data_IF_765233947501
#
_entry.id   IF_765233947501
#
_cell.length_a   1.000
_cell.length_b   1.000
_cell.length_c   1.000
_cell.angle_alpha   90.00
_cell.angle_beta   90.00
_cell.angle_gamma   90.00
#
_symmetry.space_group_name_H-M   'P 1'
#
loop_
_entity.id
_entity.type
_entity.pdbx_description
1 polymer ?
#
# COMPACT_ATOMS: atom_id res chain seq x y z
N UNK A 1 -14.11 -28.34 -70.52
CA UNK A 1 -14.73 -29.28 -70.02
C UNK A 1 -14.46 -28.55 -68.52
N UNK A 2 -15.97 -28.02 -68.10
CA UNK A 2 -15.78 -27.27 -66.79
C UNK A 2 -16.81 -27.91 -66.20
N UNK A 3 -16.23 -28.42 -64.94
CA UNK A 3 -17.06 -29.66 -63.74
C UNK A 3 -17.75 -28.17 -63.05
N UNK A 4 -19.59 -28.43 -62.86
CA UNK A 4 -19.66 -27.63 -61.53
C UNK A 4 -19.33 -28.14 -60.15
N UNK A 5 -19.45 -27.43 -59.20
CA UNK A 5 -18.95 -27.42 -57.87
C UNK A 5 -20.18 -27.42 -57.09
N UNK A 6 -20.86 -28.81 -56.96
CA UNK A 6 -21.89 -28.87 -55.92
C UNK A 6 -21.60 -28.27 -54.27
N UNK A 7 -22.48 -27.15 -54.00
CA UNK A 7 -22.78 -26.53 -52.83
C UNK A 7 -23.69 -27.66 -52.00
N UNK A 8 -23.00 -28.09 -50.80
CA UNK A 8 -23.58 -28.75 -49.85
C UNK A 8 -24.20 -27.54 -48.87
N UNK A 9 -25.59 -27.39 -49.14
CA UNK A 9 -26.41 -26.74 -47.82
C UNK A 9 -26.01 -27.38 -46.37
N UNK A 10 -25.90 -27.12 -45.39
CA UNK A 10 -25.88 -27.41 -44.47
C UNK A 10 -26.64 -27.03 -43.29
N UNK A 11 -27.68 -28.01 -43.06
CA UNK A 11 -28.50 -27.35 -42.39
C UNK A 11 -28.32 -27.36 -40.61
N UNK A 12 -28.05 -26.09 -39.83
CA UNK A 12 -27.72 -26.22 -38.56
C UNK A 12 -29.22 -26.15 -37.89
N UNK A 13 -29.47 -27.10 -37.44
CA UNK A 13 -30.42 -27.12 -36.33
C UNK A 13 -30.32 -26.25 -34.93
N UNK A 14 -31.21 -25.47 -34.89
CA UNK A 14 -31.34 -25.04 -33.29
C UNK A 14 -31.42 -25.66 -32.55
N UNK A 15 -30.72 -26.14 -31.92
CA UNK A 15 -31.36 -26.93 -30.30
C UNK A 15 -31.02 -25.90 -29.19
N UNK A 16 -32.03 -25.68 -28.71
CA UNK A 16 -32.25 -24.84 -27.68
C UNK A 16 -31.97 -25.99 -26.26
N UNK A 17 -30.71 -26.23 -25.91
CA UNK A 17 -30.79 -26.45 -24.31
C UNK A 17 -30.95 -25.43 -23.37
N UNK A 18 -31.81 -25.35 -22.25
CA UNK A 18 -31.41 -24.69 -21.42
C UNK A 18 -30.27 -25.66 -20.38
N UNK A 19 -29.37 -24.83 -20.07
CA UNK A 19 -28.60 -24.99 -18.61
C UNK A 19 -28.66 -24.03 -17.63
N UNK A 20 -29.50 -24.78 -17.38
CA UNK A 20 -30.14 -24.19 -15.64
C UNK A 20 -28.48 -23.41 -14.85
N UNK A 21 -28.48 -22.24 -14.33
CA UNK A 21 -28.00 -22.05 -13.17
C UNK A 21 -27.01 -22.54 -12.23
N UNK A 22 -25.78 -22.72 -12.64
CA UNK A 22 -24.93 -23.42 -11.18
C UNK A 22 -24.21 -21.90 -11.31
N UNK A 23 -24.76 -20.75 -11.00
CA UNK A 23 -23.54 -20.05 -9.83
C UNK A 23 -23.69 -20.41 -8.88
N UNK A 24 -22.76 -21.53 -8.95
CA UNK A 24 -21.56 -22.00 -7.65
C UNK A 24 -21.28 -20.57 -6.60
N UNK A 25 -21.96 -19.82 -6.16
CA UNK A 25 -21.08 -19.14 -5.48
C UNK A 25 -20.25 -19.16 -4.66
N UNK A 26 -18.99 -18.91 -5.43
CA UNK A 26 -17.48 -19.03 -4.51
C UNK A 26 -17.58 -17.75 -3.55
N UNK A 27 -18.55 -17.93 -2.33
CA UNK A 27 -18.44 -17.21 -1.07
C UNK A 27 -17.06 -17.52 -0.82
N UNK A 28 -16.10 -17.14 -1.50
CA UNK A 28 -14.89 -17.56 -0.46
C UNK A 28 -14.98 -17.11 0.96
N UNK A 29 -15.01 -18.58 1.95
CA UNK A 29 -15.02 -17.78 3.25
C UNK A 29 -14.40 -16.70 3.72
N UNK A 30 -15.34 -15.48 4.10
CA UNK A 30 -14.68 -14.05 4.88
C UNK A 30 -14.19 -14.93 6.01
N UNK A 31 -13.04 -15.47 6.12
CA UNK A 31 -11.96 -15.52 7.46
C UNK A 31 -12.63 -14.65 8.25
N UNK A 32 -13.02 -14.70 9.36
CA UNK A 32 -13.55 -13.98 10.19
C UNK A 32 -12.13 -13.17 10.36
N UNK A 33 -12.36 -12.13 9.99
CA UNK A 33 -10.93 -10.72 10.15
C UNK A 33 -11.21 -10.47 11.42
N UNK A 34 -10.45 -10.91 12.90
CA UNK A 34 -10.43 -10.70 13.95
C UNK A 34 -10.01 -9.16 13.71
N UNK A 35 -10.31 -8.36 14.52
CA UNK A 35 -10.87 -6.93 14.58
C UNK A 35 -9.29 -6.64 14.29
N UNK A 36 -8.56 -6.64 13.26
CA UNK A 36 -7.38 -5.60 13.52
C UNK A 36 -6.90 -4.45 14.04
N UNK A 37 -6.37 -4.41 15.22
CA UNK A 37 -6.29 -3.17 16.05
C UNK A 37 -6.15 -2.36 15.33
N UNK A 38 -7.12 -1.13 14.94
CA UNK A 38 -6.98 -0.61 13.76
C UNK A 38 -5.73 1.03 14.51
N UNK A 39 -4.69 0.72 14.29
CA UNK A 39 -3.69 1.74 14.74
C UNK A 39 -2.69 2.33 14.05
N UNK A 40 -2.74 2.69 12.77
CA UNK A 40 -2.27 3.13 11.71
C UNK A 40 -2.47 4.44 11.56
N UNK A 41 -1.37 5.01 11.36
CA UNK A 41 -1.53 6.66 11.58
C UNK A 41 -1.88 6.93 10.30
N UNK A 42 -1.14 6.97 9.15
CA UNK A 42 -1.92 6.97 7.64
C UNK A 42 -2.42 5.94 6.86
N UNK A 43 -2.58 5.11 7.68
CA UNK A 43 -3.85 3.90 7.14
C UNK A 43 -4.14 3.07 7.85
N UNK A 44 -5.74 2.84 7.86
CA UNK A 44 -6.00 2.53 8.66
C UNK A 44 -5.83 1.00 9.10
N UNK A 45 -5.59 0.54 8.14
CA UNK A 45 -5.23 -1.27 8.46
C UNK A 45 -3.51 -1.18 8.74
N UNK A 46 -2.60 0.21 8.87
CA UNK A 46 -1.39 -0.37 9.56
C UNK A 46 -1.17 -0.67 10.62
N UNK A 47 -0.23 -1.09 11.03
CA UNK A 47 -0.01 -2.05 11.94
C UNK A 47 1.29 -1.36 12.84
N UNK A 48 1.62 -1.00 13.94
CA UNK A 48 2.75 -0.10 14.76
C UNK A 48 3.48 -1.49 15.51
N UNK A 49 4.53 -1.43 14.73
CA UNK A 49 5.33 -3.08 16.07
C UNK A 49 5.60 -1.95 17.01
N UNK A 50 5.51 -3.04 18.03
CA UNK A 50 5.70 -2.26 19.49
C UNK A 50 6.85 -1.99 20.02
N UNK A 51 7.00 -1.28 20.28
CA UNK A 51 8.13 -0.54 21.14
C UNK A 51 9.34 -2.36 21.74
N UNK A 52 10.68 -2.31 21.65
CA UNK A 52 11.50 -2.97 22.28
C UNK A 52 10.81 -3.59 23.28
N UNK A 53 10.77 -2.97 24.21
CA UNK A 53 10.83 -3.36 25.92
C UNK A 53 9.30 -3.17 26.45
N UNK A 54 8.72 -3.24 25.19
CA UNK A 54 6.81 -3.11 25.39
C UNK A 54 6.56 -4.63 25.89
N UNK A 55 5.75 -4.99 27.04
CA UNK A 55 5.14 -6.33 27.27
C UNK A 55 3.58 -5.79 26.85
N UNK A 56 2.69 -6.75 26.48
CA UNK A 56 3.41 -7.70 25.35
C UNK A 56 3.67 -7.21 24.15
N UNK A 57 4.91 -7.83 23.28
CA UNK A 57 5.65 -7.08 22.71
C UNK A 57 4.66 -7.44 21.27
N UNK A 58 4.25 -6.00 20.54
CA UNK A 58 3.46 -6.18 19.04
C UNK A 58 4.22 -6.61 17.86
N UNK A 59 3.93 -7.91 17.70
CA UNK A 59 5.13 -8.10 15.95
C UNK A 59 4.06 -7.69 14.99
N UNK A 60 4.44 -7.48 13.73
CA UNK A 60 3.79 -7.18 12.83
C UNK A 60 4.04 -8.46 11.90
N UNK A 61 3.05 -9.38 11.78
CA UNK A 61 3.67 -10.58 11.00
C UNK A 61 2.87 -9.97 9.63
N UNK A 62 3.59 -10.72 8.28
CA UNK A 62 3.13 -11.04 7.31
C UNK A 62 1.73 -12.13 6.99
N UNK A 63 0.77 -11.60 5.97
CA UNK A 63 -0.17 -12.63 5.84
C UNK A 63 0.25 -13.78 5.91
N UNK A 64 0.87 -14.39 5.32
CA UNK A 64 1.06 -16.20 5.01
C UNK A 64 1.98 -16.48 6.63
N UNK A 65 2.12 -15.62 7.74
CA UNK A 65 2.71 -15.88 9.19
C UNK A 65 4.58 -16.24 8.57
N UNK A 66 5.09 -16.24 7.56
CA UNK A 66 6.30 -16.93 7.50
C UNK A 66 7.19 -15.80 8.15
N UNK A 67 6.68 -14.29 7.83
CA UNK A 67 7.90 -13.23 8.35
C UNK A 67 7.41 -12.10 9.28
N UNK A 68 8.00 -11.85 10.07
CA UNK A 68 7.87 -10.79 10.93
C UNK A 68 8.74 -9.92 10.90
N UNK A 69 7.64 -8.18 10.90
CA UNK A 69 8.70 -6.94 11.15
C UNK A 69 8.58 -6.88 12.51
N UNK A 70 9.99 -6.31 13.42
CA UNK A 70 9.89 -6.25 14.75
C UNK A 70 10.86 -5.27 14.98
N UNK A 71 10.57 -4.20 15.99
CA UNK A 71 11.40 -3.02 16.33
C UNK A 71 12.26 -4.05 17.62
N UNK A 72 13.71 -2.96 17.01
CA UNK A 72 15.34 -3.87 17.91
C UNK A 72 15.54 -2.79 18.39
N UNK A 73 16.51 -2.88 19.09
CA UNK A 73 17.57 -2.16 19.83
C UNK A 73 18.19 -0.97 18.73
N UNK A 74 18.37 -1.67 17.49
CA UNK A 74 19.00 -0.98 16.13
C UNK A 74 18.04 -0.38 15.25
N UNK A 75 17.35 -0.69 15.54
CA UNK A 75 15.97 0.32 14.63
C UNK A 75 15.11 -1.63 14.03
N UNK A 76 14.09 -1.34 12.97
CA UNK A 76 13.44 -2.00 12.31
C UNK A 76 13.93 -3.21 11.65
N UNK A 77 13.92 -4.58 11.83
CA UNK A 77 14.24 -5.80 11.40
C UNK A 77 13.18 -6.26 10.65
N UNK A 78 13.59 -7.22 9.48
CA UNK A 78 12.69 -8.23 9.14
C UNK A 78 13.23 -9.50 9.61
N UNK A 79 12.03 -10.16 10.08
CA UNK A 79 13.09 -11.93 10.30
C UNK A 79 11.79 -12.70 9.55
N UNK A 80 12.75 -13.53 8.80
CA UNK A 80 12.12 -14.72 7.69
C UNK A 80 13.48 -15.89 7.89
N UNK A 81 13.68 -16.53 6.55
CA UNK A 81 15.28 -17.20 6.69
C UNK A 81 16.34 -16.52 6.98
N UNK A 82 16.65 -15.26 6.57
CA UNK A 82 17.23 -14.52 7.26
C UNK A 82 16.90 -13.14 7.78
N UNK A 83 17.28 -12.72 8.94
CA UNK A 83 17.34 -11.48 9.65
C UNK A 83 17.68 -10.47 8.80
N UNK A 84 17.12 -9.20 8.37
CA UNK A 84 18.22 -8.10 7.46
C UNK A 84 17.26 -7.00 8.48
N UNK A 85 18.36 -5.84 9.13
CA UNK A 85 18.16 -4.60 9.68
C UNK A 85 17.85 -3.77 8.28
N UNK A 86 16.16 -2.95 8.80
CA UNK A 86 16.28 -1.74 7.55
C UNK A 86 16.75 -0.56 7.89
N UNK A 87 17.94 -0.16 7.38
CA UNK A 87 18.85 0.84 7.96
C UNK A 87 17.95 2.10 7.46
N UNK A 88 17.48 2.46 6.58
CA UNK A 88 17.23 3.77 5.65
C UNK A 88 16.02 4.26 6.47
N UNK A 89 15.58 3.77 7.61
CA UNK A 89 14.30 3.44 8.60
C UNK A 89 14.98 4.10 9.68
N UNK A 90 14.61 5.47 9.60
CA UNK A 90 15.29 6.41 11.15
C UNK A 90 14.03 6.74 11.69
N UNK A 91 13.05 6.06 11.52
CA UNK A 91 11.78 6.28 12.86
C UNK A 91 11.85 6.28 14.01
N UNK A 92 10.78 6.75 14.66
CA UNK A 92 10.37 6.50 16.26
C UNK A 92 9.85 5.44 16.44
N UNK A 93 9.95 4.64 17.50
CA UNK A 93 9.26 3.13 18.04
C UNK A 93 7.75 3.85 17.80
N UNK A 94 6.81 4.82 18.32
CA UNK A 94 5.54 5.27 18.27
C UNK A 94 5.11 5.75 16.65
N UNK A 95 6.00 6.12 15.65
CA UNK A 95 6.13 6.37 14.60
C UNK A 95 6.26 5.96 13.16
N UNK A 96 6.24 4.80 13.32
CA UNK A 96 6.24 3.35 12.87
C UNK A 96 4.70 2.91 12.62
N UNK A 97 4.88 2.23 11.49
CA UNK A 97 3.42 1.46 11.02
C UNK A 97 4.04 0.94 9.69
N UNK A 98 3.46 -0.33 9.98
CA UNK A 98 3.64 -1.28 8.50
C UNK A 98 2.21 -1.69 7.85
N UNK A 99 2.40 -1.83 6.51
CA UNK A 99 1.62 -2.45 5.41
C UNK A 99 1.98 -3.31 4.83
N UNK A 100 2.16 -4.83 4.90
CA UNK A 100 1.99 -5.72 4.45
C UNK A 100 1.17 -5.97 2.78
N UNK A 101 1.52 -6.17 2.07
CA UNK A 101 1.22 -6.72 0.87
C UNK A 101 0.11 -8.16 0.89
N UNK A 102 -0.93 -8.21 0.13
CA UNK A 102 -1.84 -9.24 0.38
C UNK A 102 -0.88 -10.82 -0.48
N UNK A 103 -0.02 -10.58 -0.90
CA UNK A 103 0.85 -11.84 -0.99
C UNK A 103 1.87 -11.95 -0.28
N UNK A 104 2.16 -11.54 0.74
CA UNK A 104 3.17 -11.38 1.71
C UNK A 104 4.77 -11.45 1.06
N UNK A 105 4.42 -10.74 -0.16
CA UNK A 105 5.92 -10.40 -1.31
C UNK A 105 6.46 -9.17 -1.26
N UNK A 106 5.69 -8.06 -0.29
CA UNK A 106 6.14 -6.76 -0.18
C UNK A 106 5.65 -6.06 0.65
N UNK A 107 6.46 -5.14 1.10
CA UNK A 107 5.48 -4.46 2.57
C UNK A 107 6.02 -2.72 2.56
N UNK A 108 5.19 -1.58 3.32
CA UNK A 108 5.60 -0.66 3.13
C UNK A 108 5.57 -0.12 4.74
N UNK A 109 6.79 0.52 4.99
CA UNK A 109 6.91 1.28 6.23
C UNK A 109 6.88 2.86 6.24
N UNK A 110 5.43 3.00 6.52
CA UNK A 110 5.37 4.62 6.95
C UNK A 110 6.62 5.18 8.46
N UNK A 111 7.28 5.89 8.33
CA UNK A 111 8.00 6.24 9.33
C UNK A 111 8.43 7.85 9.25
N UNK A 112 8.75 8.43 11.04
CA UNK A 112 8.78 10.23 11.08
C UNK A 112 10.31 9.66 11.83
N UNK A 113 10.47 11.02 11.35
CA UNK A 113 11.91 11.04 12.40
C UNK A 113 12.12 12.32 13.18
N UNK A 114 10.42 12.65 13.18
CA UNK A 114 10.75 13.59 14.35
C UNK A 114 9.12 14.26 15.25
N UNK A 115 8.56 13.09 15.55
CA UNK A 115 6.92 13.41 15.69
C UNK A 115 5.86 13.34 14.51
N UNK A 116 4.70 13.23 15.10
CA UNK A 116 3.40 12.98 14.28
C UNK A 116 3.47 14.57 13.69
N UNK A 117 4.13 15.99 13.49
CA UNK A 117 4.54 16.84 12.68
C UNK A 117 5.74 17.02 11.69
N UNK A 118 7.08 15.84 12.25
CA UNK A 118 7.68 15.25 11.24
C UNK A 118 7.92 15.27 10.19
N UNK A 119 8.54 15.14 9.49
CA UNK A 119 8.96 14.51 8.12
C UNK A 119 8.58 13.23 7.98
N UNK A 120 7.59 12.82 7.28
CA UNK A 120 7.33 11.76 7.19
C UNK A 120 7.32 10.74 5.76
N UNK A 121 7.79 9.78 5.66
CA UNK A 121 8.29 8.59 4.53
C UNK A 121 7.84 7.84 4.37
N UNK A 122 7.50 7.20 3.47
CA UNK A 122 6.67 6.10 2.79
C UNK A 122 8.26 5.02 2.29
N UNK A 123 8.38 3.96 2.97
CA UNK A 123 9.65 3.03 2.53
C UNK A 123 8.59 1.93 1.93
N UNK A 124 9.00 1.60 0.34
CA UNK A 124 8.48 0.59 -0.10
C UNK A 124 9.87 -0.66 -0.31
N UNK A 125 9.38 -1.82 0.44
CA UNK A 125 9.95 -3.22 -0.25
C UNK A 125 9.39 -4.34 -0.76
N UNK A 126 10.28 -4.95 -1.90
CA UNK A 126 9.90 -6.06 -2.24
C UNK A 126 10.53 -6.97 -1.60
N UNK A 127 10.27 -8.16 -1.70
CA UNK A 127 11.15 -9.22 -0.95
C UNK A 127 11.53 -10.07 -2.39
N UNK A 128 13.06 -10.45 -2.44
CA UNK A 128 13.78 -11.18 -3.51
C UNK A 128 13.56 -12.94 -3.31
N UNK A 129 14.18 -13.83 -4.22
CA UNK A 129 13.80 -15.31 -3.74
C UNK A 129 14.48 -15.69 -2.81
N UNK A 130 15.57 -15.24 -1.94
CA UNK A 130 16.04 -15.17 -0.81
C UNK A 130 15.17 -14.59 0.70
N UNK A 131 14.12 -14.03 0.28
CA UNK A 131 13.44 -13.19 1.23
C UNK A 131 13.87 -12.10 1.89
N UNK A 132 14.92 -11.69 0.99
CA UNK A 132 15.38 -10.22 1.30
C UNK A 132 14.95 -9.25 1.16
N UNK A 133 14.82 -7.98 1.72
CA UNK A 133 14.25 -6.65 1.61
C UNK A 133 14.83 -5.71 0.32
N UNK A 134 14.16 -5.95 -0.57
CA UNK A 134 15.04 -4.64 -1.77
C UNK A 134 13.94 -3.19 -1.44
N UNK A 135 14.71 -2.16 -1.49
CA UNK A 135 13.77 -1.03 -1.13
C UNK A 135 13.79 -0.37 -2.81
N UNK A 136 12.25 0.14 -2.76
CA UNK A 136 11.93 0.80 -3.67
C UNK A 136 12.26 2.06 -3.81
N UNK A 137 12.42 3.08 -4.40
CA UNK A 137 12.26 4.74 -3.93
C UNK A 137 10.91 4.80 -4.33
N UNK A 138 9.87 4.78 -3.99
CA UNK A 138 8.58 5.65 -3.92
C UNK A 138 8.48 7.07 -3.93
N UNK A 139 10.01 7.57 -3.40
CA UNK A 139 9.57 9.00 -3.29
C UNK A 139 9.45 9.59 -5.11
N UNK A 140 11.14 9.26 -5.20
CA UNK A 140 11.10 9.58 -6.68
C UNK A 140 10.61 9.70 -8.03
N UNK A 141 8.96 8.66 -7.36
CA UNK A 141 7.69 8.32 -8.50
C UNK A 141 7.01 9.85 -7.99
N UNK A 142 6.70 10.28 -6.97
CA UNK A 142 5.73 11.34 -6.75
C UNK A 142 6.25 12.55 -6.58
N UNK A 143 7.56 12.31 -5.84
CA UNK A 143 8.09 14.41 -5.60
C UNK A 143 8.04 15.16 -7.33
N UNK A 144 8.38 14.41 -7.96
CA UNK A 144 8.44 15.67 -9.27
C UNK A 144 6.48 15.69 -9.89
N UNK A 145 5.41 14.90 -9.11
CA UNK A 145 4.26 15.27 -9.22
C UNK A 145 3.72 16.43 -8.13
N UNK A 146 4.08 16.38 -7.39
CA UNK A 146 4.28 17.38 -5.59
C UNK A 146 5.08 18.67 -5.84
N UNK A 147 6.16 18.81 -6.42
CA UNK A 147 6.82 20.06 -6.50
C UNK A 147 6.10 21.43 -7.15
N UNK A 148 4.55 21.30 -7.27
CA UNK A 148 4.07 22.44 -7.52
C UNK A 148 2.81 22.21 -6.69
N UNK A 149 2.73 20.94 -5.62
CA UNK A 149 1.80 21.42 -4.60
C UNK A 149 2.37 22.56 -3.60
N UNK A 150 1.43 23.38 -2.79
CA UNK A 150 2.02 23.93 -2.27
C UNK A 150 3.05 23.71 -1.41
N UNK A 151 4.29 24.01 -1.53
CA UNK A 151 5.31 23.79 -0.61
C UNK A 151 5.59 25.12 0.70
N UNK A 152 5.98 24.67 1.39
CA UNK A 152 6.64 25.24 2.38
C UNK A 152 7.30 26.00 1.79
N UNK A 153 8.42 27.50 3.05
CA UNK A 153 9.09 28.15 2.51
C UNK A 153 10.71 27.30 1.82
N UNK A 154 11.48 27.61 0.68
CA UNK A 154 12.41 27.55 0.30
C UNK A 154 13.16 26.44 0.84
N UNK A 155 13.43 26.49 1.90
CA UNK A 155 14.32 25.97 3.09
C UNK A 155 13.25 24.37 3.15
N UNK A 156 12.21 24.43 3.19
CA UNK A 156 12.06 23.14 3.43
C UNK A 156 11.08 22.60 2.33
N UNK A 157 11.46 22.07 1.27
CA UNK A 157 10.94 21.87 -0.09
C UNK A 157 10.53 20.27 0.33
N UNK A 158 10.17 19.94 1.29
CA UNK A 158 9.51 18.24 1.48
C UNK A 158 8.20 18.08 1.45
N UNK A 159 7.60 17.35 1.13
CA UNK A 159 6.05 16.75 1.35
C UNK A 159 6.43 15.76 1.95
N UNK A 160 5.70 15.32 2.80
CA UNK A 160 5.36 14.32 3.73
C UNK A 160 4.42 13.02 3.14
N UNK A 161 5.21 11.93 2.82
CA UNK A 161 4.46 10.64 2.15
C UNK A 161 4.35 9.55 3.26
N UNK A 162 2.99 8.53 3.09
CA UNK A 162 2.81 8.02 3.53
C UNK A 162 1.70 7.08 2.52
N UNK A 163 2.05 5.98 2.75
CA UNK A 163 1.26 4.90 2.19
C UNK A 163 0.15 4.86 2.95
N UNK A 164 -1.42 4.29 2.15
CA UNK A 164 -2.50 4.36 2.54
C UNK A 164 -2.86 2.77 3.08
N UNK A 165 -2.99 2.31 1.55
CA UNK A 165 -3.49 0.71 1.10
C UNK A 165 -2.98 0.04 0.30
N UNK A 166 -3.61 -1.10 0.10
CA UNK A 166 -2.80 -1.74 -0.47
C UNK A 166 -4.25 -2.26 -1.88
N UNK A 167 -4.02 -2.12 -2.89
CA UNK A 167 -4.80 -2.20 -4.05
C UNK A 167 -5.01 -2.88 -4.82
N UNK A 168 -6.58 -3.81 -5.49
CA UNK A 168 -6.33 -5.09 -6.48
C UNK A 168 -5.45 -6.35 -6.25
N UNK A 169 -5.52 -6.79 -4.84
CA UNK A 169 -4.66 -7.42 -4.22
C UNK A 169 -2.91 -7.42 -4.43
N UNK A 170 -2.92 -6.08 -4.12
CA UNK A 170 -1.11 -6.29 -3.84
C UNK A 170 -0.63 -5.51 -5.04
N UNK A 171 -1.60 -5.25 -6.27
CA UNK A 171 -0.93 -5.26 -7.69
C UNK A 171 -1.03 -3.02 -7.58
N UNK A 172 -1.84 -2.94 -7.01
CA UNK A 172 -1.54 -0.83 -6.74
C UNK A 172 -1.41 -0.67 -5.02
N UNK A 173 -1.36 0.48 -5.45
CA UNK A 173 -0.78 1.07 -3.83
C UNK A 173 -1.48 2.46 -4.03
N UNK A 174 -2.39 2.87 -2.82
CA UNK A 174 -2.83 4.15 -2.77
C UNK A 174 -1.69 4.65 -1.38
N UNK A 175 -1.16 5.75 -2.04
CA UNK A 175 -0.56 6.80 -1.60
C UNK A 175 -0.91 8.24 -1.15
N UNK A 176 -0.50 8.88 -0.52
CA UNK A 176 -1.01 10.33 0.16
C UNK A 176 0.47 10.76 0.12
N UNK A 177 -0.17 12.05 -0.01
CA UNK A 177 1.59 12.89 0.30
C UNK A 177 0.26 14.20 0.80
N UNK A 178 1.61 14.96 1.57
CA UNK A 178 0.58 15.88 2.60
C UNK A 178 1.90 17.40 2.68
N UNK A 179 1.35 18.09 2.54
CA UNK A 179 1.99 19.69 2.96
C UNK A 179 2.31 19.42 4.73
N UNK A 180 3.21 19.44 5.44
CA UNK A 180 3.86 19.15 6.52
C UNK A 180 3.04 20.62 7.27
N UNK A 181 2.08 19.67 8.22
CA UNK A 181 0.82 20.40 9.09
C UNK A 181 1.72 21.88 10.16
N UNK A 182 2.85 22.65 9.36
CA UNK A 182 3.16 23.65 10.65
C UNK A 182 3.71 24.88 10.19
N UNK A 183 3.77 25.83 10.81
CA UNK A 183 3.46 27.23 10.31
C UNK A 183 4.63 27.72 9.17
N UNK A 184 5.29 27.41 8.86
CA UNK A 184 6.71 27.69 7.76
C UNK A 184 5.44 27.70 6.30
N UNK A 185 4.66 26.39 6.44
CA UNK A 185 4.08 25.79 5.39
C UNK A 185 2.84 26.79 5.02
N UNK A 186 2.73 27.04 3.53
CA UNK A 186 1.29 27.79 3.01
C UNK A 186 0.56 26.21 2.65
N UNK A 187 -0.73 26.77 3.15
CA UNK A 187 -1.48 25.29 2.76
C UNK A 187 -1.38 23.67 3.60
N UNK A 188 -1.07 24.50 4.75
CA UNK A 188 0.05 23.21 5.99
C UNK A 188 -1.50 22.33 6.44
N UNK A 189 -1.21 21.00 5.70
CA UNK A 189 -2.32 19.81 5.90
C UNK A 189 -2.75 19.80 4.62
N UNK A 190 -2.70 20.09 3.55
CA UNK A 190 -3.47 20.44 2.05
C UNK A 190 -2.51 18.80 1.36
N UNK A 191 -3.72 17.84 1.19
CA UNK A 191 -3.30 16.42 0.91
C UNK A 191 -3.59 15.70 -0.59
N UNK A 192 -2.80 14.96 -1.22
CA UNK A 192 -3.23 14.67 -2.72
C UNK A 192 -2.99 13.17 -2.70
N UNK A 193 -4.04 12.06 -3.50
CA UNK A 193 -3.34 11.27 -3.55
C UNK A 193 -2.89 10.54 -4.64
N UNK A 194 -1.85 9.36 -4.70
CA UNK A 194 -1.70 8.71 -5.89
C UNK A 194 -2.05 7.47 -5.84
N UNK A 195 -2.60 7.03 -6.63
CA UNK A 195 -2.08 5.20 -7.31
C UNK A 195 -1.49 5.17 -7.69
N UNK A 196 -0.63 3.46 -7.39
CA UNK A 196 0.26 3.43 -8.07
C UNK A 196 0.52 2.10 -8.46
N UNK A 197 0.99 1.42 -10.09
CA UNK A 197 0.79 0.35 -10.35
C UNK A 197 2.69 -0.24 -9.68
N UNK A 198 2.65 -1.66 -8.93
CA UNK A 198 3.35 -1.98 -8.47
C UNK A 198 4.72 -2.37 -9.24
N UNK A 199 3.20 -3.43 -10.06
CA UNK A 199 4.02 -3.82 -11.78
C UNK A 199 4.64 -3.31 -12.30
N UNK A 200 4.48 -1.91 -12.83
CA UNK A 200 5.29 -1.06 -13.94
C UNK A 200 5.51 -0.02 -13.17
N UNK A 201 5.28 -0.25 -11.65
CA UNK A 201 6.34 0.93 -10.95
C UNK A 201 5.67 2.61 -11.43
N UNK A 202 4.48 2.79 -12.01
CA UNK A 202 4.28 3.87 -12.43
C UNK A 202 2.76 4.62 -11.52
N UNK A 203 2.79 5.71 -11.54
CA UNK A 203 1.31 6.33 -11.26
C UNK A 203 0.67 6.35 -12.38
N UNK A 204 -0.29 5.51 -11.73
CA UNK A 204 -1.59 5.64 -12.68
C UNK A 204 -2.68 6.92 -12.43
N UNK A 205 -2.65 6.77 -11.32
CA UNK A 205 -3.70 8.09 -11.12
C UNK A 205 -3.33 9.22 -10.37
N UNK A 206 -3.88 10.52 -10.36
CA UNK A 206 -3.01 11.13 -9.10
C UNK A 206 -4.82 11.92 -8.80
N UNK A 207 -4.95 11.98 -7.56
CA UNK A 207 -6.47 12.24 -6.53
C UNK A 207 -6.13 13.07 -5.83
N UNK A 208 -7.71 14.24 -6.22
CA UNK A 208 -7.77 15.21 -5.57
C UNK A 208 -7.85 14.46 -3.68
N UNK A 209 -7.77 15.50 -2.83
CA UNK A 209 -8.46 15.80 -1.39
C UNK A 209 -9.85 15.19 -1.07
N UNK A 210 -10.47 15.81 -1.61
CA UNK A 210 -12.07 15.78 -1.89
C UNK A 210 -12.23 14.45 -2.29
N UNK A 211 -11.82 13.87 -3.30
CA UNK A 211 -11.96 12.57 -4.05
C UNK A 211 -11.72 11.42 -3.29
N UNK A 212 -10.34 11.46 -2.19
CA UNK A 212 -9.73 10.67 -1.61
C UNK A 212 -10.16 10.49 -0.45
N UNK A 213 -10.57 11.34 0.41
CA UNK A 213 -11.84 11.61 1.30
C UNK A 213 -12.71 10.43 1.25
N UNK A 214 -13.65 11.33 0.16
CA UNK A 214 -14.73 10.21 -0.81
C UNK A 214 -15.08 8.87 -0.79
N UNK A 215 -14.15 8.82 -1.87
CA UNK A 215 -13.72 7.21 -2.51
C UNK A 215 -12.94 6.56 -1.44
N UNK A 216 -12.27 6.74 -0.24
CA UNK A 216 -11.31 5.84 0.58
C UNK A 216 -11.11 6.13 1.84
N UNK A 217 -12.18 6.76 2.69
CA UNK A 217 -12.32 7.01 3.94
C UNK A 217 -12.37 6.28 4.82
N UNK A 218 -12.85 4.87 4.61
CA UNK A 218 -12.63 3.79 5.54
C UNK A 218 -10.88 3.10 5.36
N UNK A 219 -10.32 3.39 4.52
CA UNK A 219 -8.71 2.98 4.48
C UNK A 219 -7.70 4.02 5.26
N UNK A 220 -8.21 5.62 5.13
CA UNK A 220 -7.41 6.29 5.91
C UNK A 220 -7.21 6.28 7.24
N UNK A 221 -6.06 6.45 7.90
CA UNK A 221 -5.63 6.71 9.11
C UNK A 221 -6.45 7.99 9.58
N UNK A 222 -6.03 7.75 10.87
CA UNK A 222 -6.56 9.10 11.61
C UNK A 222 -5.86 10.76 11.56
N UNK A 223 -4.42 10.41 10.83
CA UNK A 223 -4.13 11.54 10.18
C UNK A 223 -4.32 12.36 9.05
N UNK A 224 -5.42 11.51 8.00
CA UNK A 224 -5.84 11.94 6.90
C UNK A 224 -7.26 11.96 6.82
N UNK A 225 -7.62 12.20 8.33
CA UNK A 225 -9.27 11.94 8.11
C UNK A 225 -10.18 13.46 8.16
#
# INVERSE_FOLDING_TARGET
>A
MVMPIMIKKMHIRFIGFLIALAFALFESPITNADSIERDGIWAAAGQEPGAFDSIPRKDVWSPNHEMVLREGREGLSIFGKHTTLLQDILALPPLVEVLWAPDSRAFIVNGSDGGLVGDWKAHFYTLDDGDRPVARDLAGLIEPLVRKFPQCGEDEPYTNLGAVAWLKEGKELLVAAEVPDHSPCRNMGAIKGFRISVTSWKVVEQISAAELHRKWANVLGPRLR
#
